data_IF_631273771749
#
_entry.id   IF_631273771749
#
_cell.length_a   1.000
_cell.length_b   1.000
_cell.length_c   1.000
_cell.angle_alpha   90.00
_cell.angle_beta   90.00
_cell.angle_gamma   90.00
#
_symmetry.space_group_name_H-M   'P 1'
#
loop_
_entity.id
_entity.type
_entity.pdbx_description
1 polymer ?
#
# COMPACT_ATOMS: atom_id res chain seq x y z
N UNK A 1 63.88 -13.70 -43.42
CA UNK A 1 63.65 -13.39 -42.22
C UNK A 1 62.21 -12.17 -42.04
N UNK A 2 61.07 -12.30 -41.69
CA UNK A 2 60.14 -11.13 -41.33
C UNK A 2 60.10 -10.55 -40.43
N UNK A 3 60.62 -9.45 -40.19
CA UNK A 3 59.87 -8.45 -39.07
C UNK A 3 58.37 -8.32 -38.58
N UNK A 4 57.73 -8.82 -37.23
CA UNK A 4 56.65 -8.61 -37.16
C UNK A 4 56.23 -6.89 -36.94
N UNK A 5 55.69 -6.56 -37.85
CA UNK A 5 54.39 -4.97 -37.63
C UNK A 5 54.13 -4.70 -35.99
N UNK A 6 54.80 -4.12 -35.40
CA UNK A 6 54.49 -3.50 -34.34
C UNK A 6 53.28 -2.53 -34.82
N UNK A 7 52.18 -3.15 -33.93
CA UNK A 7 50.64 -2.32 -33.90
C UNK A 7 50.79 -0.87 -33.15
N UNK A 8 50.84 0.07 -33.84
CA UNK A 8 50.67 1.25 -33.15
C UNK A 8 49.78 1.89 -32.28
N UNK A 9 50.00 2.29 -30.99
CA UNK A 9 49.08 2.32 -30.18
C UNK A 9 47.83 3.45 -30.38
N UNK A 10 46.24 3.02 -29.89
CA UNK A 10 45.32 3.70 -30.52
C UNK A 10 45.35 4.79 -29.67
N UNK A 11 45.18 6.27 -30.00
CA UNK A 11 45.34 7.40 -29.59
C UNK A 11 44.16 7.36 -28.46
N UNK A 12 44.56 7.33 -27.26
CA UNK A 12 44.03 7.88 -25.94
C UNK A 12 42.83 8.66 -26.14
N UNK A 13 42.31 9.39 -27.05
CA UNK A 13 41.50 10.06 -27.18
C UNK A 13 40.44 9.61 -27.90
N UNK A 14 40.19 8.73 -28.46
CA UNK A 14 39.73 7.84 -29.04
C UNK A 14 38.93 6.54 -28.41
N UNK A 15 39.54 6.24 -27.33
CA UNK A 15 38.82 5.74 -25.93
C UNK A 15 37.87 6.11 -25.33
N UNK A 16 38.24 7.95 -25.18
CA UNK A 16 37.41 8.71 -24.06
C UNK A 16 36.24 8.64 -24.72
N UNK A 17 35.85 8.92 -26.13
CA UNK A 17 34.73 9.03 -26.86
C UNK A 17 33.83 8.31 -26.21
N UNK A 18 33.69 7.03 -26.38
CA UNK A 18 32.98 5.82 -26.13
C UNK A 18 32.58 5.85 -24.62
N UNK A 19 33.40 6.21 -23.74
CA UNK A 19 33.24 6.32 -22.29
C UNK A 19 32.36 7.90 -21.80
N UNK A 20 32.87 8.59 -22.46
CA UNK A 20 31.57 10.26 -22.96
C UNK A 20 30.01 9.91 -22.99
N UNK A 21 30.01 9.13 -24.03
CA UNK A 21 28.70 8.68 -24.02
C UNK A 21 28.17 7.51 -23.79
N UNK A 22 28.45 6.99 -22.85
CA UNK A 22 28.04 6.05 -21.38
C UNK A 22 27.65 6.64 -20.70
N UNK A 23 27.71 7.89 -20.47
CA UNK A 23 27.54 9.05 -19.01
C UNK A 23 26.32 9.25 -19.58
N UNK A 24 25.94 9.51 -20.68
CA UNK A 24 24.96 9.92 -21.20
C UNK A 24 23.18 9.15 -21.12
N UNK A 25 23.78 7.98 -21.22
CA UNK A 25 22.52 6.77 -21.48
C UNK A 25 21.42 6.63 -20.15
N UNK A 26 22.25 7.73 -19.12
CA UNK A 26 21.30 7.32 -17.94
C UNK A 26 19.71 8.27 -17.63
N UNK A 27 19.52 8.69 -18.78
CA UNK A 27 18.39 9.29 -18.75
C UNK A 27 16.95 8.30 -18.59
N UNK A 28 16.74 8.24 -17.12
CA UNK A 28 15.51 6.85 -17.05
C UNK A 28 14.79 8.21 -16.67
N UNK A 29 13.51 8.06 -18.08
CA UNK A 29 12.53 9.04 -18.51
C UNK A 29 11.54 8.67 -17.21
N UNK A 30 11.50 9.10 -16.06
CA UNK A 30 10.99 9.91 -15.13
C UNK A 30 9.59 10.64 -15.07
N UNK A 31 8.82 9.91 -15.98
CA UNK A 31 7.56 10.31 -15.86
C UNK A 31 7.17 10.87 -14.68
N UNK A 32 6.38 12.44 -15.15
CA UNK A 32 5.78 12.99 -14.11
C UNK A 32 4.53 12.32 -13.61
N UNK A 33 4.54 12.07 -12.29
CA UNK A 33 3.50 10.77 -11.26
C UNK A 33 2.49 11.75 -11.39
N UNK A 34 1.24 10.79 -11.02
CA UNK A 34 -0.39 10.90 -10.34
C UNK A 34 0.00 11.16 -9.11
N UNK A 35 -1.03 11.72 -8.55
CA UNK A 35 -0.98 11.67 -6.68
C UNK A 35 -2.55 10.74 -6.76
N UNK A 36 -2.45 10.01 -5.90
CA UNK A 36 -3.53 9.14 -5.44
C UNK A 36 -3.35 9.84 -3.64
N UNK A 37 -4.63 10.47 -3.44
CA UNK A 37 -4.43 10.83 -1.83
C UNK A 37 -6.19 9.68 -1.33
N UNK A 38 -5.90 8.82 0.04
CA UNK A 38 -6.07 7.92 -0.09
C UNK A 38 -7.32 8.69 1.36
N UNK A 39 -8.27 8.83 1.25
CA UNK A 39 -9.17 8.83 2.59
C UNK A 39 -9.24 7.59 3.74
N UNK A 40 -9.40 7.91 4.78
CA UNK A 40 -9.71 6.84 5.87
C UNK A 40 -10.20 5.65 5.66
N UNK A 41 -10.08 4.45 5.39
CA UNK A 41 -10.65 3.18 4.92
C UNK A 41 -11.76 3.41 6.22
N UNK A 42 -13.19 2.88 5.51
CA UNK A 42 -14.39 2.39 6.39
C UNK A 42 -14.16 1.08 6.24
N UNK A 43 -14.97 0.18 7.03
CA UNK A 43 -15.21 -1.14 7.79
C UNK A 43 -16.55 -1.37 7.57
N UNK A 44 -17.05 -2.29 6.91
CA UNK A 44 -19.04 -2.93 6.91
C UNK A 44 -18.44 -4.14 7.06
N UNK A 45 -19.57 -4.83 7.58
CA UNK A 45 -20.24 -6.35 8.19
C UNK A 45 -20.19 -6.54 6.40
N UNK A 46 -20.26 -7.99 6.14
CA UNK A 46 -20.45 -8.81 5.05
C UNK A 46 -21.45 -8.39 4.39
N UNK A 47 -22.43 -7.80 4.97
CA UNK A 47 -23.26 -7.37 4.49
C UNK A 47 -23.24 -6.44 3.08
N UNK A 48 -21.37 -5.70 3.29
CA UNK A 48 -21.45 -4.39 2.57
C UNK A 48 -22.27 -3.02 2.58
N UNK A 49 -22.87 -2.90 3.65
CA UNK A 49 -23.61 -1.92 3.73
C UNK A 49 -23.26 -1.34 5.76
N UNK A 50 -23.55 -2.22 6.59
CA UNK A 50 -23.19 -2.27 7.99
C UNK A 50 -22.02 -1.47 8.39
N UNK A 51 -21.47 -0.30 8.74
CA UNK A 51 -20.69 0.47 8.76
C UNK A 51 -20.19 -0.21 10.83
N UNK A 52 -19.02 -0.41 10.57
CA UNK A 52 -18.28 -1.47 11.74
C UNK A 52 -17.02 -0.06 12.12
N UNK A 53 -17.66 0.35 13.66
CA UNK A 53 -16.00 1.24 13.87
C UNK A 53 -14.91 0.24 13.65
N UNK A 54 -13.65 0.77 13.53
CA UNK A 54 -12.78 0.16 13.07
C UNK A 54 -11.34 1.05 13.35
N UNK A 55 -10.17 1.14 13.66
CA UNK A 55 -9.50 1.67 13.40
C UNK A 55 -8.37 1.05 12.46
N UNK A 56 -8.05 1.02 11.18
CA UNK A 56 -8.07 0.98 9.79
C UNK A 56 -6.53 2.00 9.70
N UNK A 57 -5.32 2.02 9.92
CA UNK A 57 -4.32 3.18 10.00
C UNK A 57 -3.82 3.07 8.34
N UNK A 58 -3.32 1.56 8.12
CA UNK A 58 -1.84 1.52 7.44
C UNK A 58 -2.90 0.99 6.18
N UNK A 59 -2.49 1.24 4.83
CA UNK A 59 -2.93 0.96 3.37
C UNK A 59 -1.81 0.34 2.55
N UNK A 60 -2.31 -0.98 2.57
CA UNK A 60 -1.45 -1.44 1.80
C UNK A 60 -2.01 -0.83 -0.31
N UNK A 61 -1.40 -0.66 -0.79
CA UNK A 61 -1.47 0.64 -1.97
C UNK A 61 -0.90 -0.06 -3.68
N UNK A 62 -1.83 -0.42 -4.52
CA UNK A 62 -1.47 -0.84 -5.51
C UNK A 62 -1.76 -0.33 -6.94
N UNK A 63 -1.43 0.13 -7.66
CA UNK A 63 -1.54 0.49 -9.35
C UNK A 63 -1.34 -0.59 -10.39
N UNK A 64 -2.28 -1.24 -11.11
CA UNK A 64 -2.61 -2.17 -11.73
C UNK A 64 -1.38 -2.99 -11.93
N UNK A 65 -1.11 -4.13 -10.38
CA UNK A 65 -0.63 -4.96 -9.44
C UNK A 65 0.67 -4.40 -9.25
N UNK A 66 1.18 -2.96 -9.61
CA UNK A 66 2.27 -2.72 -8.89
C UNK A 66 2.25 -2.17 -7.69
N UNK A 67 3.10 -2.69 -6.49
CA UNK A 67 2.90 -1.84 -5.15
C UNK A 67 3.12 -0.48 -5.27
N UNK A 68 3.21 0.34 -4.58
CA UNK A 68 3.05 1.86 -4.32
C UNK A 68 3.41 1.96 -2.71
N UNK A 69 3.30 0.83 -2.18
CA UNK A 69 3.72 0.62 -0.69
C UNK A 69 2.93 0.88 0.40
N UNK A 70 3.17 1.07 1.75
CA UNK A 70 2.12 1.21 2.93
C UNK A 70 1.87 2.16 3.03
N UNK A 71 0.83 3.21 3.29
CA UNK A 71 0.52 4.42 3.72
C UNK A 71 -0.65 4.66 4.36
N UNK A 72 -0.20 5.90 5.64
CA UNK A 72 -1.22 5.97 6.39
C UNK A 72 -2.31 7.14 5.14
N UNK A 73 -3.79 6.99 6.14
CA UNK A 73 -4.84 7.62 5.36
C UNK A 73 -4.39 9.27 5.32
N UNK A 74 -4.69 10.31 4.43
CA UNK A 74 -4.95 11.69 4.17
C UNK A 74 -3.05 11.93 3.50
N UNK A 75 -2.37 10.73 3.09
CA UNK A 75 -1.13 10.76 2.54
C UNK A 75 -1.11 11.18 0.80
N UNK A 76 0.01 11.90 0.15
CA UNK A 76 -0.21 12.05 -1.08
C UNK A 76 0.63 11.04 -1.65
N UNK A 77 0.11 9.76 -1.90
CA UNK A 77 1.07 8.29 -3.24
C UNK A 77 1.17 8.96 -4.67
N UNK A 78 2.71 9.24 -4.78
CA UNK A 78 2.98 8.83 -6.51
C UNK A 78 3.01 7.69 -6.97
N UNK A 79 1.85 7.53 -8.28
CA UNK A 79 2.09 6.74 -9.01
C UNK A 79 2.38 7.26 -10.47
N UNK A 80 3.14 6.38 -10.58
CA UNK A 80 3.82 6.12 -12.16
C UNK A 80 2.68 6.05 -12.71
N UNK A 81 1.73 6.19 -13.69
CA UNK A 81 0.65 5.90 -14.12
C UNK A 81 -0.17 7.15 -14.99
N UNK A 82 -0.96 6.86 -16.11
CA UNK A 82 -1.19 7.71 -16.87
C UNK A 82 -2.60 7.09 -17.47
N UNK A 83 -3.90 7.74 -17.18
CA UNK A 83 -5.01 6.95 -18.16
C UNK A 83 -5.57 5.73 -16.73
N UNK A 84 -6.54 5.28 -17.38
CA UNK A 84 -7.42 4.27 -16.68
C UNK A 84 -6.42 3.11 -15.99
N UNK A 85 -6.20 3.91 -14.52
CA UNK A 85 -5.60 2.51 -13.98
C UNK A 85 -6.60 2.27 -12.66
N UNK A 86 -5.98 0.48 -12.25
CA UNK A 86 -6.77 -0.22 -11.49
C UNK A 86 -6.33 0.16 -10.13
N UNK A 87 -6.50 0.75 -9.15
CA UNK A 87 -6.19 0.48 -8.06
C UNK A 87 -6.77 -0.33 -6.77
N UNK A 88 -5.98 -0.95 -6.10
CA UNK A 88 -6.16 -2.38 -5.15
C UNK A 88 -5.57 -1.47 -3.87
N UNK A 89 -6.97 -1.56 -3.09
CA UNK A 89 -6.28 -1.37 -1.59
C UNK A 89 -6.31 -2.35 -0.56
N UNK A 90 -5.30 -2.91 0.43
CA UNK A 90 -5.71 -3.94 1.27
C UNK A 90 -5.25 -3.28 2.56
N UNK A 91 -6.42 -3.28 3.66
CA UNK A 91 -5.94 -2.86 4.90
C UNK A 91 -5.01 -3.54 5.61
N UNK A 92 -4.52 -2.53 5.99
CA UNK A 92 -3.49 -3.11 7.22
C UNK A 92 -3.47 -2.84 8.51
N UNK A 93 -2.99 -3.65 9.84
CA UNK A 93 -2.81 -3.85 10.94
C UNK A 93 -1.28 -3.51 11.50
N UNK A 94 -1.10 -2.80 12.43
CA UNK A 94 0.18 -3.10 13.04
C UNK A 94 0.29 -4.26 14.19
N UNK A 95 0.80 -5.21 14.15
CA UNK A 95 1.36 -6.46 14.27
C UNK A 95 2.10 -5.94 15.81
N UNK A 96 0.86 -6.55 16.94
CA UNK A 96 1.56 -6.18 18.26
C UNK A 96 1.36 -4.51 18.90
N UNK A 97 1.17 -4.04 18.05
CA UNK A 97 1.07 -2.53 18.15
C UNK A 97 2.78 -2.06 17.81
N UNK A 98 3.63 -2.33 17.33
CA UNK A 98 4.58 -2.19 17.03
C UNK A 98 4.62 -1.41 15.42
N UNK A 99 5.12 -0.32 15.59
CA UNK A 99 4.98 0.74 14.24
C UNK A 99 5.68 0.31 13.04
N UNK A 100 6.98 -0.35 13.37
CA UNK A 100 7.61 -1.20 11.94
C UNK A 100 7.11 -2.30 11.13
N UNK A 101 6.10 -3.07 12.00
CA UNK A 101 5.61 -3.91 11.55
C UNK A 101 4.33 -3.86 11.77
N UNK A 102 4.09 -4.34 9.77
CA UNK A 102 3.14 -3.66 9.73
C UNK A 102 2.39 -5.14 9.00
N UNK A 103 0.98 -5.70 8.77
CA UNK A 103 0.69 -6.80 8.12
C UNK A 103 -0.04 -6.52 7.28
N UNK A 104 -0.76 -7.23 6.39
CA UNK A 104 -2.13 -7.01 6.04
C UNK A 104 -3.41 -7.86 6.72
N UNK A 105 -4.52 -6.79 6.96
CA UNK A 105 -5.72 -7.54 7.76
C UNK A 105 -6.15 -8.94 7.34
N UNK A 106 -6.12 -10.23 7.75
CA UNK A 106 -6.74 -11.33 6.67
C UNK A 106 -8.10 -11.35 6.76
N UNK A 107 -8.76 -10.58 7.37
CA UNK A 107 -10.26 -10.92 7.66
C UNK A 107 -11.08 -9.76 6.39
N UNK A 108 -10.44 -9.04 5.82
CA UNK A 108 -10.91 -7.77 5.05
C UNK A 108 -10.60 -8.17 3.45
N UNK A 109 -12.05 -7.86 2.68
CA UNK A 109 -11.55 -7.86 1.37
C UNK A 109 -10.91 -6.73 0.61
N UNK A 110 -10.26 -7.38 -0.23
CA UNK A 110 -9.26 -5.97 -1.06
C UNK A 110 -10.38 -5.12 -1.43
N UNK A 111 -10.16 -3.46 -1.56
CA UNK A 111 -10.54 -2.99 -2.15
C UNK A 111 -10.34 -2.54 -3.67
N UNK A 112 -11.30 -2.86 -4.48
CA UNK A 112 -10.47 -2.25 -5.71
C UNK A 112 -11.37 -1.26 -6.54
N UNK A 113 -10.41 -0.39 -7.43
CA UNK A 113 -11.37 0.89 -7.78
C UNK A 113 -10.93 0.93 -9.59
N UNK A 114 -11.16 1.57 -10.61
CA UNK A 114 -10.78 2.22 -11.49
C UNK A 114 -10.96 3.55 -11.56
N UNK A 115 -9.03 3.97 -11.61
CA UNK A 115 -9.12 5.58 -11.71
C UNK A 115 -8.71 6.17 -13.05
N UNK A 116 -8.76 7.55 -13.77
CA UNK A 116 -8.37 7.81 -14.46
C UNK A 116 -7.33 8.84 -14.63
N UNK A 117 -5.94 8.77 -14.30
CA UNK A 117 -5.07 9.33 -13.79
C UNK A 117 -4.67 10.29 -15.03
N UNK A 118 -3.86 11.34 -14.33
CA UNK A 118 -3.52 12.42 -15.38
C UNK A 118 -2.06 12.67 -14.94
N UNK A 119 -0.98 12.59 -15.10
CA UNK A 119 0.40 13.29 -14.89
C UNK A 119 -0.06 14.59 -14.22
N UNK A 120 0.89 14.70 -12.69
CA UNK A 120 0.98 15.49 -12.23
C UNK A 120 -0.72 15.93 -11.07
N UNK A 121 -1.91 15.53 -11.50
CA UNK A 121 -3.07 15.97 -10.96
C UNK A 121 -3.31 14.93 -9.64
N UNK A 122 -4.12 14.80 -8.54
CA UNK A 122 -4.49 14.36 -7.39
C UNK A 122 -5.61 13.90 -7.70
N UNK A 123 -5.33 12.24 -7.21
CA UNK A 123 -7.12 11.70 -7.43
C UNK A 123 -7.66 11.18 -6.45
N UNK A 124 -8.78 11.39 -5.83
CA UNK A 124 -8.91 10.69 -4.50
C UNK A 124 -9.80 9.84 -4.41
N UNK A 125 -9.00 8.88 -3.52
CA UNK A 125 -9.68 6.96 -3.21
C UNK A 125 -9.76 6.96 -1.58
N UNK A 126 -11.22 6.72 -1.41
CA UNK A 126 -12.08 6.65 -0.30
C UNK A 126 -12.59 5.09 -0.39
N UNK A 127 -11.17 4.54 0.42
CA UNK A 127 -11.69 2.86 0.72
C UNK A 127 -12.82 2.08 1.39
N UNK A 128 -13.22 1.55 1.17
CA UNK A 128 -14.55 0.55 1.78
C UNK A 128 -14.22 -0.52 1.46
N UNK A 129 -13.78 -1.73 3.39
CA UNK A 129 -13.60 -2.81 3.05
C UNK A 129 -14.60 -3.77 4.03
N UNK A 130 -14.92 -4.99 2.96
CA UNK A 130 -15.92 -5.17 4.12
C UNK A 130 -15.41 -6.86 4.45
N UNK A 131 -16.04 -7.30 5.38
CA UNK A 131 -15.69 -8.59 5.73
C UNK A 131 -15.68 -9.84 4.86
N UNK A 132 -15.22 -11.01 5.32
CA UNK A 132 -15.53 -11.77 4.00
C UNK A 132 -17.12 -12.50 5.05
N UNK A 133 -17.55 -13.28 4.05
CA UNK A 133 -18.75 -13.86 4.34
C UNK A 133 -18.31 -14.68 5.57
N UNK A 134 -17.46 -15.47 5.58
CA UNK A 134 -17.59 -16.34 6.63
C UNK A 134 -16.90 -16.14 7.84
N UNK A 135 -16.55 -14.51 7.94
CA UNK A 135 -15.94 -14.00 9.44
C UNK A 135 -17.23 -13.28 10.20
N UNK A 136 -17.49 -13.69 11.24
CA UNK A 136 -18.23 -13.26 12.46
C UNK A 136 -17.67 -12.45 13.28
N UNK A 137 -18.17 -11.18 12.90
CA UNK A 137 -17.76 -9.77 14.36
C UNK A 137 -18.87 -9.84 15.56
N UNK A 138 -18.01 -9.43 16.50
CA UNK A 138 -18.73 -9.42 17.36
C UNK A 138 -17.59 -7.89 18.18
N UNK A 139 -18.53 -7.18 18.82
CA UNK A 139 -18.16 -5.80 19.63
C UNK A 139 -18.14 -5.63 20.69
N UNK A 140 -17.84 -5.22 21.57
CA UNK A 140 -18.55 -5.26 23.08
C UNK A 140 -17.50 -3.81 23.32
N UNK A 141 -18.66 -2.91 23.75
CA UNK A 141 -17.93 -1.44 24.52
C UNK A 141 -18.33 -1.90 25.85
N UNK A 142 -18.59 -2.60 26.55
CA UNK A 142 -18.37 -2.65 28.45
C UNK A 142 -19.11 -1.84 28.74
N UNK A 143 -20.19 -0.67 28.15
CA UNK A 143 -20.58 0.22 28.72
C UNK A 143 -22.26 0.08 29.23
N UNK A 144 -22.53 -1.66 29.31
CA UNK A 144 -23.65 -1.65 29.25
C UNK A 144 -23.69 -2.94 30.57
N UNK A 145 -24.20 -2.72 31.83
CA UNK A 145 -23.50 -3.57 32.78
C UNK A 145 -24.45 -5.09 32.07
N UNK A 146 -25.42 -5.12 31.97
CA UNK A 146 -26.36 -6.46 31.71
C UNK A 146 -26.07 -6.81 29.88
N UNK A 147 -25.59 -6.14 29.33
CA UNK A 147 -25.25 -6.61 28.00
C UNK A 147 -23.98 -7.07 28.03
N UNK A 148 -22.81 -7.86 28.70
CA UNK A 148 -22.06 -8.62 28.44
C UNK A 148 -21.80 -9.90 27.63
N UNK A 149 -21.28 -9.97 26.93
CA UNK A 149 -21.35 -11.41 26.04
C UNK A 149 -20.53 -12.48 27.24
N UNK A 150 -19.78 -12.35 27.62
CA UNK A 150 -18.92 -13.05 28.52
C UNK A 150 -19.96 -13.41 30.29
N UNK A 151 -20.29 -14.57 30.33
CA UNK A 151 -21.09 -15.35 31.12
C UNK A 151 -19.88 -15.17 32.36
N UNK A 152 -19.90 -14.47 33.66
CA UNK A 152 -19.25 -15.39 34.57
C UNK A 152 -19.20 -16.85 35.03
N UNK A 153 -18.54 -17.40 34.27
CA UNK A 153 -17.90 -18.79 34.47
C UNK A 153 -17.77 -19.01 36.05
N UNK A 154 -17.79 -20.20 36.37
CA UNK A 154 -17.67 -20.41 38.50
C UNK A 154 -16.63 -20.32 38.44
N UNK A 155 -15.54 -19.09 38.88
CA UNK A 155 -14.49 -18.68 38.94
C UNK A 155 -14.76 -17.41 41.19
N UNK A 156 -13.13 -18.28 41.57
CA UNK A 156 -13.28 -17.73 42.81
C UNK A 156 -12.82 -16.02 43.14
N UNK A 157 -13.18 -15.37 41.75
CA UNK A 157 -13.22 -13.91 41.54
C UNK A 157 -14.79 -13.19 40.94
N UNK A 158 -15.88 -12.91 41.71
CA UNK A 158 -16.65 -12.13 41.54
C UNK A 158 -16.25 -10.58 41.24
N UNK A 159 -16.37 -10.24 40.08
CA UNK A 159 -16.51 -9.07 40.09
C UNK A 159 -17.93 -8.26 40.67
N UNK A 160 -16.93 -7.49 41.48
CA UNK A 160 -18.20 -7.04 42.20
C UNK A 160 -18.57 -5.21 41.83
N UNK A 161 -19.23 -4.85 40.98
CA UNK A 161 -19.44 -3.51 40.25
C UNK A 161 -20.17 -2.47 41.54
#
# INVERSE_FOLDING_TARGET
MRYPRIASPLPHRLLLLPLLAALIACEKDGGTPAFLRMQQGKVVAADGVTEIPSSITDLWVFADQQPLGVWQADRRIPALADGPTTIQVIAGVRNNGITNDRIQYPFLATFSTTKDLVAGEEVLVAPVFAYFNNVTTWSEGFEVADALAFATAEGDTAFTV
#
